data_IF_468207214123
#
_entry.id   IF_468207214123
#
_cell.length_a   1.000
_cell.length_b   1.000
_cell.length_c   1.000
_cell.angle_alpha   90.00
_cell.angle_beta   90.00
_cell.angle_gamma   90.00
#
_symmetry.space_group_name_H-M   'P 1'
#
loop_
_entity.id
_entity.type
_entity.pdbx_description
1 polymer ?
#
# COMPACT_ATOMS: atom_id res chain seq x y z
N UNK A 1 31.40 -6.17 -3.37
CA UNK A 1 30.98 -7.49 -3.24
C UNK A 1 30.47 -7.54 -1.24
N UNK A 2 30.69 -5.86 -1.05
CA UNK A 2 30.49 -5.96 0.90
C UNK A 2 29.14 -5.64 1.15
N UNK A 3 27.97 -5.24 0.15
CA UNK A 3 26.52 -4.38 0.56
C UNK A 3 25.67 -5.57 0.56
N UNK A 4 25.84 -6.30 -0.46
CA UNK A 4 24.85 -7.15 -0.87
C UNK A 4 24.04 -8.31 0.65
N UNK A 5 25.77 -8.91 1.19
CA UNK A 5 25.72 -9.62 2.14
C UNK A 5 25.06 -8.86 3.44
N UNK A 6 25.48 -6.81 3.40
CA UNK A 6 24.57 -6.37 4.47
C UNK A 6 23.33 -6.47 4.49
N UNK A 7 22.61 -6.13 3.53
CA UNK A 7 21.24 -6.07 3.20
C UNK A 7 20.48 -7.24 3.74
N UNK A 8 20.78 -8.46 2.80
CA UNK A 8 20.01 -10.06 3.15
C UNK A 8 20.33 -10.14 4.98
N UNK A 9 21.36 -9.43 5.62
CA UNK A 9 21.40 -10.25 7.22
C UNK A 9 20.72 -9.08 7.42
N UNK A 10 20.15 -8.05 7.31
CA UNK A 10 18.84 -6.65 7.74
C UNK A 10 17.87 -7.25 7.22
N UNK A 11 17.39 -7.74 5.92
CA UNK A 11 16.01 -8.58 5.99
C UNK A 11 16.10 -9.86 7.06
N UNK A 12 16.98 -10.59 6.91
CA UNK A 12 17.03 -11.85 8.25
C UNK A 12 16.91 -11.58 9.22
N UNK A 13 17.04 -10.16 9.58
CA UNK A 13 16.68 -9.92 11.15
C UNK A 13 15.58 -9.11 11.59
N UNK A 14 15.00 -8.50 10.15
CA UNK A 14 13.78 -8.53 10.88
C UNK A 14 12.66 -9.59 10.54
N UNK A 15 13.13 -10.65 10.34
CA UNK A 15 11.82 -11.72 9.58
C UNK A 15 12.32 -12.74 10.95
N UNK A 16 13.34 -12.29 12.19
CA UNK A 16 13.15 -13.17 13.68
C UNK A 16 12.61 -12.70 14.14
N UNK A 17 11.91 -13.67 14.97
CA UNK A 17 10.54 -13.92 15.90
C UNK A 17 10.16 -12.68 16.66
N UNK A 18 9.52 -11.68 16.23
CA UNK A 18 9.11 -10.49 17.09
C UNK A 18 7.56 -11.03 17.60
N UNK A 19 7.56 -11.37 18.61
CA UNK A 19 6.00 -11.73 19.58
C UNK A 19 5.36 -10.79 18.98
N UNK A 20 4.13 -10.78 18.52
CA UNK A 20 2.51 -9.90 18.89
C UNK A 20 2.38 -9.66 19.93
N UNK A 21 1.78 -8.70 20.30
CA UNK A 21 1.47 -8.28 21.53
C UNK A 21 -0.13 -7.90 21.06
N UNK A 22 -1.27 -8.53 21.78
CA UNK A 22 -2.64 -8.06 21.53
C UNK A 22 -2.27 -6.81 21.87
N UNK A 23 -3.24 -5.78 20.68
CA UNK A 23 -3.78 -4.29 20.81
C UNK A 23 -4.85 -4.14 20.25
N UNK A 24 -5.58 -3.38 21.15
CA UNK A 24 -6.96 -3.26 20.61
C UNK A 24 -7.53 -4.64 20.35
N UNK A 25 -7.27 -6.00 20.39
CA UNK A 25 -8.43 -6.71 19.44
C UNK A 25 -7.36 -7.58 18.45
N UNK A 26 -6.44 -6.60 18.42
CA UNK A 26 -5.90 -7.77 17.46
C UNK A 26 -4.01 -7.71 17.23
N UNK A 27 -4.00 -8.53 16.22
CA UNK A 27 -2.46 -8.91 16.68
C UNK A 27 -1.36 -7.84 15.93
N UNK A 28 -0.48 -6.89 16.73
CA UNK A 28 0.44 -5.96 16.73
C UNK A 28 1.66 -6.25 16.85
N UNK A 29 2.43 -5.76 15.66
CA UNK A 29 3.87 -6.30 15.59
C UNK A 29 4.84 -5.05 15.25
N UNK A 30 5.19 -5.00 16.38
CA UNK A 30 6.38 -3.83 16.07
C UNK A 30 8.08 -4.16 15.15
N UNK A 31 8.45 -3.96 14.20
CA UNK A 31 9.59 -4.63 13.17
C UNK A 31 10.28 -3.27 14.07
N UNK A 32 11.31 -3.56 14.52
CA UNK A 32 12.50 -2.10 14.91
C UNK A 32 13.49 -2.15 13.80
N UNK A 33 14.20 -0.90 13.90
CA UNK A 33 15.01 -1.10 12.90
C UNK A 33 16.00 -1.66 12.96
N UNK A 34 16.82 -2.24 11.92
CA UNK A 34 16.88 -3.82 11.61
C UNK A 34 18.36 -4.11 12.20
N UNK A 35 19.34 -2.19 12.58
CA UNK A 35 20.66 -2.70 12.66
C UNK A 35 20.79 -1.44 13.85
N UNK A 36 19.77 -1.05 14.91
CA UNK A 36 19.83 -0.05 15.83
C UNK A 36 18.65 -0.61 16.88
N UNK A 37 18.75 -0.29 17.76
CA UNK A 37 18.04 -0.46 19.21
C UNK A 37 17.43 1.61 18.91
N UNK A 38 17.60 2.62 18.20
CA UNK A 38 17.11 3.59 18.53
C UNK A 38 15.76 3.33 18.65
N UNK A 39 14.93 4.26 19.16
CA UNK A 39 13.16 4.10 19.48
C UNK A 39 12.92 5.90 18.97
N UNK A 40 11.71 6.30 18.39
CA UNK A 40 11.64 7.51 17.93
C UNK A 40 12.87 8.19 16.91
N UNK A 41 13.56 7.44 15.87
CA UNK A 41 14.91 7.83 15.07
C UNK A 41 14.14 7.54 13.53
N UNK A 42 14.37 7.88 12.61
CA UNK A 42 14.66 7.65 11.40
C UNK A 42 15.86 6.24 10.94
N UNK A 43 15.11 5.28 10.52
CA UNK A 43 16.72 4.31 10.09
C UNK A 43 17.50 4.96 9.21
N UNK A 44 18.69 4.88 9.16
CA UNK A 44 19.82 5.24 8.70
C UNK A 44 20.01 5.73 7.57
N UNK A 45 19.11 4.74 6.43
CA UNK A 45 18.64 4.37 5.53
C UNK A 45 17.82 5.19 5.41
N UNK A 46 16.78 5.77 5.68
CA UNK A 46 15.43 6.81 5.46
C UNK A 46 16.13 8.11 5.51
N UNK A 47 16.79 8.40 6.39
CA UNK A 47 17.40 9.62 7.20
C UNK A 47 18.44 9.87 5.84
N UNK A 48 19.51 9.30 5.27
CA UNK A 48 19.81 9.34 4.13
C UNK A 48 18.86 10.02 2.87
N UNK A 49 18.09 9.06 2.45
CA UNK A 49 17.26 9.70 1.82
C UNK A 49 16.48 11.09 2.01
N UNK A 50 15.93 10.87 3.25
CA UNK A 50 15.31 12.13 3.34
C UNK A 50 16.13 13.49 3.63
N UNK A 51 17.49 13.43 3.46
CA UNK A 51 17.96 14.57 3.75
C UNK A 51 18.72 15.15 2.08
N UNK A 52 18.87 14.06 1.46
CA UNK A 52 18.72 14.07 0.03
C UNK A 52 17.98 14.66 -0.65
N UNK A 53 16.57 14.14 -0.36
CA UNK A 53 15.65 15.13 -1.22
C UNK A 53 15.12 16.30 -0.23
N UNK A 54 15.28 16.75 0.68
CA UNK A 54 15.49 18.14 1.80
C UNK A 54 16.51 19.21 0.71
N UNK A 55 17.94 18.59 0.22
CA UNK A 55 18.34 19.17 -0.26
C UNK A 55 18.46 19.61 -1.71
N UNK A 56 17.55 18.65 -2.50
CA UNK A 56 17.14 18.92 -3.59
C UNK A 56 15.63 19.83 -3.70
N UNK A 57 14.99 19.86 -2.61
CA UNK A 57 14.02 21.17 -2.59
C UNK A 57 14.28 22.40 -2.08
N UNK A 58 15.59 22.56 -1.65
CA UNK A 58 16.01 23.81 -0.92
C UNK A 58 16.88 24.09 -2.57
N UNK A 59 17.43 23.51 -3.36
CA UNK A 59 17.94 23.93 -4.48
C UNK A 59 16.66 24.25 -5.72
N UNK A 60 15.33 23.80 -5.47
CA UNK A 60 14.19 24.01 -6.63
C UNK A 60 13.48 25.05 -5.49
N UNK A 61 13.53 25.46 -4.23
CA UNK A 61 12.89 26.74 -3.75
C UNK A 61 12.25 27.69 -4.56
N UNK A 62 13.19 28.27 -5.85
CA UNK A 62 12.95 29.29 -6.29
C UNK A 62 11.40 29.15 -7.67
N UNK A 63 10.98 27.85 -7.83
CA UNK A 63 10.54 27.56 -8.88
C UNK A 63 9.11 27.91 -8.04
N UNK A 64 8.20 28.77 -8.56
CA UNK A 64 7.04 29.20 -7.96
C UNK A 64 6.30 28.63 -8.91
N UNK A 65 5.13 27.52 -7.92
CA UNK A 65 3.86 26.90 -8.58
C UNK A 65 2.85 27.88 -9.21
N UNK A 66 2.27 27.80 -10.26
CA UNK A 66 1.11 28.66 -10.57
C UNK A 66 -0.29 27.85 -9.98
N UNK A 67 -0.74 28.18 -8.85
CA UNK A 67 -1.86 27.75 -8.06
C UNK A 67 -3.34 27.25 -9.60
N UNK A 68 -3.57 28.24 -10.28
CA UNK A 68 -4.01 28.06 -11.28
C UNK A 68 -4.17 27.12 -12.52
N UNK A 69 -2.66 26.40 -13.14
CA UNK A 69 -2.27 25.54 -13.96
C UNK A 69 -2.49 24.16 -13.01
N UNK A 70 -4.04 23.93 -12.90
CA UNK A 70 -4.07 22.12 -12.09
C UNK A 70 -3.20 21.29 -13.46
N UNK A 71 -3.21 21.39 -14.50
CA UNK A 71 -2.73 20.20 -15.25
C UNK A 71 -1.18 20.02 -14.71
N UNK A 72 -0.53 21.15 -15.12
CA UNK A 72 1.25 21.17 -14.60
C UNK A 72 1.06 20.84 -13.24
N UNK A 73 0.24 20.99 -12.65
CA UNK A 73 0.69 20.73 -11.20
C UNK A 73 0.71 19.24 -10.95
N UNK A 74 -0.04 18.36 -11.67
CA UNK A 74 -0.55 17.27 -11.64
C UNK A 74 0.86 16.68 -12.59
N UNK A 75 1.09 16.82 -13.06
CA UNK A 75 2.29 16.61 -13.99
C UNK A 75 3.55 16.92 -13.58
N UNK A 76 3.89 17.61 -12.70
CA UNK A 76 4.90 17.72 -12.03
C UNK A 76 4.93 16.82 -10.63
N UNK A 77 3.60 16.89 -10.16
CA UNK A 77 3.06 16.10 -9.05
C UNK A 77 4.16 14.29 -9.22
N UNK A 78 3.49 14.14 -10.87
CA UNK A 78 3.48 12.76 -10.90
C UNK A 78 5.08 12.09 -11.35
N UNK A 79 5.59 13.22 -11.75
CA UNK A 79 6.91 13.11 -12.41
C UNK A 79 7.93 12.85 -10.92
N UNK A 80 7.46 13.06 -9.64
CA UNK A 80 8.04 13.04 -8.51
C UNK A 80 7.72 11.73 -8.01
N UNK A 81 6.38 11.36 -7.83
CA UNK A 81 5.97 10.06 -7.93
C UNK A 81 6.75 8.74 -7.87
N UNK A 82 7.04 7.40 -6.84
CA UNK A 82 7.92 6.38 -7.26
C UNK A 82 9.31 6.83 -6.94
N UNK A 83 10.20 5.87 -7.06
CA UNK A 83 11.38 5.26 -6.56
C UNK A 83 11.94 4.14 -7.11
N UNK A 84 13.72 4.31 -7.65
CA UNK A 84 13.82 3.08 -8.36
C UNK A 84 14.20 2.50 -7.34
N UNK A 85 14.05 1.12 -7.69
CA UNK A 85 14.01 -0.10 -7.42
C UNK A 85 14.84 -1.21 -7.37
N UNK A 86 15.85 -2.53 -6.94
CA UNK A 86 15.69 -3.50 -7.13
C UNK A 86 15.14 -4.67 -7.63
N UNK A 87 15.66 -5.37 -8.20
CA UNK A 87 15.02 -6.69 -8.32
C UNK A 87 16.07 -7.56 -7.83
N UNK A 88 14.50 -8.14 -6.75
CA UNK A 88 14.81 -9.08 -5.57
C UNK A 88 15.02 -9.85 -5.49
N UNK A 89 14.18 -10.66 -6.75
CA UNK A 89 13.95 -11.82 -6.89
C UNK A 89 14.91 -12.87 -6.98
N UNK A 90 15.26 -14.13 -6.85
CA UNK A 90 16.31 -14.73 -7.01
C UNK A 90 15.92 -15.71 -7.99
N UNK A 91 14.77 -16.66 -8.62
CA UNK A 91 14.30 -17.41 -9.39
C UNK A 91 13.61 -17.02 -10.85
N UNK A 92 12.89 -17.36 -12.01
CA UNK A 92 12.42 -16.92 -12.56
C UNK A 92 11.08 -16.53 -12.24
N UNK A 93 10.67 -15.05 -12.85
CA UNK A 93 9.15 -14.27 -12.56
C UNK A 93 8.79 -14.07 -14.55
N UNK A 94 8.20 -14.57 -14.84
CA UNK A 94 7.46 -14.35 -15.80
C UNK A 94 6.39 -13.03 -16.15
N UNK A 95 6.71 -12.19 -16.85
CA UNK A 95 6.33 -10.96 -16.71
C UNK A 95 5.58 -10.92 -18.20
N UNK A 96 4.01 -11.15 -18.09
CA UNK A 96 2.98 -10.62 -19.47
C UNK A 96 2.50 -9.69 -19.42
N UNK A 97 1.77 -8.81 -20.33
CA UNK A 97 1.07 -7.66 -20.61
C UNK A 97 -0.14 -8.12 -21.14
N UNK A 98 -1.34 -7.77 -20.51
CA UNK A 98 -2.50 -8.06 -20.65
C UNK A 98 -3.97 -6.95 -20.76
N UNK A 99 -4.74 -6.54 -21.78
CA UNK A 99 -5.60 -6.04 -21.52
C UNK A 99 -6.84 -6.27 -21.55
N UNK A 100 -7.86 -6.26 -20.43
CA UNK A 100 -9.12 -6.50 -20.62
C UNK A 100 -9.81 -4.98 -21.00
N UNK A 101 -10.84 -5.75 -21.67
CA UNK A 101 -12.43 -4.90 -21.42
C UNK A 101 -12.71 -4.20 -20.28
N UNK A 102 -12.38 -3.40 -20.12
CA UNK A 102 -13.43 -2.68 -18.82
C UNK A 102 -14.96 -1.77 -19.35
N UNK A 103 -15.83 -1.54 -18.41
CA UNK A 103 -17.03 -1.00 -18.97
C UNK A 103 -16.76 0.80 -19.69
N UNK A 104 -15.93 1.12 -19.17
CA UNK A 104 -15.53 2.35 -19.83
C UNK A 104 -14.00 2.62 -20.39
N UNK A 105 -13.73 1.43 -21.13
CA UNK A 105 -12.35 1.30 -22.16
C UNK A 105 -11.47 0.21 -21.62
N UNK A 106 -10.49 -0.21 -22.17
CA UNK A 106 -9.56 -1.02 -22.04
C UNK A 106 -8.87 -0.88 -20.40
N UNK A 107 -8.34 -1.72 -19.75
CA UNK A 107 -7.75 -1.95 -18.39
C UNK A 107 -6.72 -2.85 -18.95
N UNK A 108 -5.28 -1.75 -18.75
CA UNK A 108 -4.04 -2.88 -18.88
C UNK A 108 -3.46 -3.23 -17.67
N UNK A 109 -3.24 -5.02 -17.71
CA UNK A 109 -2.83 -5.09 -16.66
C UNK A 109 -1.36 -5.54 -16.89
N UNK A 110 -0.56 -5.79 -15.70
CA UNK A 110 0.95 -6.85 -15.90
C UNK A 110 0.72 -7.84 -14.90
N UNK A 111 0.92 -9.10 -15.31
CA UNK A 111 0.89 -10.43 -14.65
C UNK A 111 2.27 -10.85 -14.53
N UNK A 112 2.70 -11.16 -13.25
CA UNK A 112 3.66 -11.48 -12.63
C UNK A 112 3.32 -12.85 -12.26
N UNK A 113 4.10 -13.97 -12.54
CA UNK A 113 3.85 -15.53 -12.79
C UNK A 113 5.18 -16.15 -12.67
N UNK A 114 5.20 -17.00 -11.10
CA UNK A 114 6.12 -17.57 -10.55
C UNK A 114 6.84 -18.58 -10.98
N UNK A 115 7.89 -19.07 -11.36
CA UNK A 115 7.90 -20.81 -11.99
C UNK A 115 7.21 -21.87 -11.51
N UNK A 116 6.67 -22.12 -10.57
CA UNK A 116 6.00 -22.62 -9.26
C UNK A 116 5.07 -23.29 -10.52
N UNK A 117 4.60 -24.83 -10.66
CA UNK A 117 3.68 -25.49 -11.38
C UNK A 117 2.27 -25.30 -11.19
N UNK A 118 1.48 -26.01 -11.60
CA UNK A 118 -0.26 -26.07 -10.86
C UNK A 118 -0.84 -24.91 -11.16
N UNK A 119 -1.94 -25.06 -10.05
CA UNK A 119 -2.83 -23.84 -10.32
C UNK A 119 -2.43 -22.99 -8.50
N UNK A 120 -2.51 -21.72 -8.87
CA UNK A 120 -1.62 -21.01 -7.95
C UNK A 120 -2.41 -19.48 -7.42
N UNK A 121 -2.51 -19.48 -6.14
CA UNK A 121 -3.22 -18.31 -5.22
C UNK A 121 -2.71 -16.86 -6.57
N UNK A 122 -4.40 -15.80 -6.16
CA UNK A 122 -3.91 -14.85 -7.34
C UNK A 122 -3.75 -13.56 -6.07
N UNK A 123 -2.32 -12.67 -6.68
CA UNK A 123 -2.73 -11.03 -5.46
C UNK A 123 -3.12 -10.12 -6.63
N UNK A 124 -4.25 -9.50 -6.41
CA UNK A 124 -4.44 -8.16 -7.22
C UNK A 124 -4.04 -7.06 -6.80
N UNK A 125 -3.13 -6.41 -7.49
CA UNK A 125 -2.21 -5.48 -6.82
C UNK A 125 -2.78 -3.60 -7.08
N UNK A 126 -2.76 -2.87 -6.28
CA UNK A 126 -2.97 -1.37 -6.97
C UNK A 126 -1.94 -0.83 -6.63
N UNK A 127 -1.29 0.00 -7.05
CA UNK A 127 -0.05 1.05 -6.58
C UNK A 127 -1.10 2.06 -5.70
N UNK A 128 -0.44 2.95 -5.17
CA UNK A 128 0.08 3.78 -4.67
C UNK A 128 -0.05 5.33 -5.78
N UNK A 129 -0.05 6.39 -5.13
CA UNK A 129 -0.10 7.63 -5.96
C UNK A 129 -1.29 8.59 -5.75
N UNK A 130 -1.68 8.68 -4.64
CA UNK A 130 -2.66 9.20 -3.78
C UNK A 130 -3.90 9.70 -5.13
N UNK A 131 -3.93 8.51 -5.67
CA UNK A 131 -5.15 8.49 -7.19
C UNK A 131 -4.85 9.35 -7.88
N UNK A 132 -4.15 10.36 -8.35
CA UNK A 132 -4.01 10.96 -9.11
C UNK A 132 -2.33 10.58 -10.06
N UNK A 133 -1.74 9.89 -9.34
CA UNK A 133 -0.38 9.28 -9.73
C UNK A 133 0.22 7.92 -9.54
N UNK A 134 1.15 7.93 -9.69
CA UNK A 134 2.28 6.25 -9.42
C UNK A 134 1.86 5.73 -10.76
N UNK A 135 2.31 4.24 -11.16
CA UNK A 135 2.31 3.73 -12.21
C UNK A 135 2.64 1.68 -11.61
N UNK A 136 2.26 1.19 -12.61
CA UNK A 136 2.66 -0.55 -12.36
C UNK A 136 4.39 -0.82 -12.55
N UNK A 137 5.16 0.35 -12.86
CA UNK A 137 6.52 0.63 -13.49
C UNK A 137 7.01 0.20 -11.74
N UNK A 138 6.41 1.46 -11.07
CA UNK A 138 6.87 1.98 -9.61
C UNK A 138 7.05 0.57 -8.91
N UNK A 139 6.12 -0.27 -8.75
CA UNK A 139 5.56 -1.58 -7.85
C UNK A 139 5.94 -2.51 -8.54
N UNK A 140 6.63 -2.60 -9.57
CA UNK A 140 7.15 -3.65 -10.36
C UNK A 140 8.33 -4.58 -10.04
N UNK A 141 9.26 -4.28 -9.06
CA UNK A 141 10.26 -5.10 -8.47
C UNK A 141 9.43 -5.52 -7.05
N UNK A 142 8.97 -4.69 -6.33
CA UNK A 142 7.84 -5.35 -5.29
C UNK A 142 6.73 -6.48 -5.66
N UNK A 143 6.11 -6.15 -6.62
CA UNK A 143 5.34 -7.20 -7.13
C UNK A 143 6.09 -8.50 -7.96
N UNK A 144 7.10 -8.46 -8.69
CA UNK A 144 7.60 -9.64 -8.73
C UNK A 144 8.34 -10.45 -7.67
N UNK A 145 9.10 -9.49 -6.44
CA UNK A 145 9.24 -10.38 -5.66
C UNK A 145 8.26 -11.06 -4.55
N UNK A 146 7.09 -10.39 -4.79
CA UNK A 146 5.60 -10.84 -3.73
C UNK A 146 5.24 -12.25 -4.76
N UNK A 147 5.27 -12.14 -6.05
CA UNK A 147 4.99 -13.53 -7.00
C UNK A 147 5.87 -14.44 -6.57
N UNK A 148 7.26 -14.53 -6.48
CA UNK A 148 7.80 -15.29 -6.29
C UNK A 148 8.32 -15.98 -4.50
N UNK A 149 7.96 -14.99 -3.98
CA UNK A 149 7.68 -14.94 -2.46
C UNK A 149 6.50 -16.29 -1.87
N UNK A 150 5.43 -15.31 -2.22
CA UNK A 150 3.90 -15.99 -1.66
C UNK A 150 3.91 -17.33 -2.95
N UNK A 151 4.47 -17.61 -3.54
CA UNK A 151 4.32 -18.41 -4.90
C UNK A 151 2.92 -18.39 -5.47
N UNK A 152 2.66 -17.16 -5.50
CA UNK A 152 1.09 -16.82 -6.41
C UNK A 152 1.64 -15.78 -7.34
N UNK A 153 0.59 -16.09 -8.23
CA UNK A 153 0.41 -15.01 -9.65
C UNK A 153 0.10 -13.38 -9.20
N UNK A 154 0.89 -12.30 -9.12
CA UNK A 154 0.37 -11.09 -9.09
C UNK A 154 0.26 -10.31 -10.24
N UNK A 155 -1.06 -9.74 -10.15
CA UNK A 155 -1.58 -9.08 -11.46
C UNK A 155 -1.72 -7.19 -10.72
N UNK A 156 -0.80 -6.67 -11.02
CA UNK A 156 -0.67 -4.89 -10.88
C UNK A 156 -1.75 -5.12 -12.53
N UNK A 157 -2.71 -4.08 -11.99
CA UNK A 157 -3.43 -2.64 -12.54
C UNK A 157 -3.22 -1.49 -12.65
N UNK A 158 -3.44 -1.33 -14.28
CA UNK A 158 -2.82 0.08 -14.60
C UNK A 158 -4.08 1.06 -14.75
N UNK A 159 -4.49 1.26 -13.41
CA UNK A 159 -6.23 1.52 -13.22
C UNK A 159 -6.28 3.24 -13.66
N UNK A 160 -7.10 3.99 -13.98
CA UNK A 160 -7.22 5.29 -14.34
C UNK A 160 -7.04 6.05 -13.50
N UNK A 161 -6.04 7.38 -13.63
CA UNK A 161 -6.23 8.12 -12.94
C UNK A 161 -7.31 9.61 -12.67
N UNK A 162 -6.97 10.06 -11.64
CA UNK A 162 -7.37 11.67 -12.05
C UNK A 162 -6.54 12.81 -11.93
N UNK A 163 -6.85 13.81 -12.57
CA UNK A 163 -7.77 14.77 -12.78
C UNK A 163 -8.90 14.32 -13.89
N UNK A 164 -8.32 13.41 -15.03
CA UNK A 164 -8.83 13.21 -16.14
C UNK A 164 -9.83 11.87 -16.21
N UNK A 165 -9.76 11.19 -15.06
CA UNK A 165 -10.68 10.03 -14.79
C UNK A 165 -10.93 10.12 -12.82
N UNK A 166 -11.96 11.44 -12.83
CA UNK A 166 -12.23 10.66 -11.27
C UNK A 166 -12.62 9.99 -11.14
N UNK A 167 -13.13 9.94 -9.73
CA UNK A 167 -14.42 9.31 -8.95
C UNK A 167 -15.19 8.61 -9.82
N UNK A 168 -15.45 7.16 -9.72
CA UNK A 168 -15.04 6.41 -9.20
C UNK A 168 -14.05 5.58 -10.60
N UNK A 169 -13.86 6.30 -11.37
CA UNK A 169 -13.25 5.69 -12.77
C UNK A 169 -11.98 4.55 -12.15
N UNK A 170 -11.20 5.17 -11.77
CA UNK A 170 -10.15 4.57 -11.05
C UNK A 170 -10.81 2.76 -10.37
N UNK A 171 -11.46 3.07 -9.13
CA UNK A 171 -12.15 1.91 -8.85
C UNK A 171 -12.81 1.06 -9.53
N UNK A 172 -13.27 1.23 -10.20
CA UNK A 172 -14.03 0.53 -11.56
C UNK A 172 -13.29 -0.02 -11.77
N UNK A 173 -12.57 0.46 -12.58
CA UNK A 173 -11.42 -0.71 -13.14
C UNK A 173 -10.77 -1.32 -12.26
N UNK A 174 -10.48 -1.36 -11.19
CA UNK A 174 -10.00 -2.43 -9.82
C UNK A 174 -11.00 -3.15 -9.48
N UNK A 175 -11.72 -3.16 -9.31
CA UNK A 175 -13.00 -3.86 -8.91
C UNK A 175 -13.40 -4.99 -10.31
N UNK A 176 -13.41 -4.06 -12.02
CA UNK A 176 -13.52 -5.02 -12.78
C UNK A 176 -12.48 -6.13 -13.20
N UNK A 177 -11.12 -5.16 -12.56
CA UNK A 177 -9.93 -6.59 -12.80
C UNK A 177 -9.93 -7.67 -11.70
N UNK A 178 -10.49 -7.38 -10.26
CA UNK A 178 -10.61 -8.65 -9.42
C UNK A 178 -11.84 -9.41 -10.09
N UNK A 179 -12.30 -8.76 -10.57
CA UNK A 179 -13.96 -10.28 -10.81
C UNK A 179 -13.56 -10.75 -12.09
N UNK A 180 -12.68 -9.74 -13.63
CA UNK A 180 -11.79 -10.80 -14.66
C UNK A 180 -11.32 -11.41 -14.02
N UNK A 181 -10.01 -11.88 -12.93
CA UNK A 181 -9.51 -12.76 -12.51
C UNK A 181 -10.37 -14.07 -11.90
N UNK A 182 -10.92 -13.56 -10.97
CA UNK A 182 -12.02 -14.63 -10.59
C UNK A 182 -12.65 -15.12 -11.81
N UNK A 183 -13.24 -14.73 -12.84
CA UNK A 183 -13.79 -15.50 -14.15
C UNK A 183 -12.89 -16.17 -15.21
N UNK A 184 -11.53 -15.49 -15.14
CA UNK A 184 -11.02 -15.87 -16.34
C UNK A 184 -9.35 -16.44 -15.47
N UNK A 185 -9.92 -17.28 -14.27
CA UNK A 185 -8.99 -17.94 -13.37
C UNK A 185 -7.98 -18.97 -14.03
N UNK A 186 -8.95 -19.83 -14.77
CA UNK A 186 -8.33 -20.98 -15.86
C UNK A 186 -6.85 -20.25 -16.49
N UNK A 187 -7.05 -19.25 -17.50
CA UNK A 187 -6.80 -18.61 -18.35
C UNK A 187 -4.84 -17.81 -17.90
N UNK A 188 -5.42 -17.69 -16.78
CA UNK A 188 -3.84 -17.17 -16.14
C UNK A 188 -3.29 -18.10 -15.03
N UNK A 189 -3.96 -19.61 -14.45
CA UNK A 189 -3.07 -20.40 -13.96
C UNK A 189 -3.48 -20.65 -12.38
N UNK A 190 -4.69 -19.76 -11.78
CA UNK A 190 -5.46 -19.37 -10.53
C UNK A 190 -6.35 -19.54 -10.19
N UNK A 191 -6.54 -19.83 -9.10
CA UNK A 191 -7.59 -20.27 -8.05
C UNK A 191 -8.78 -19.51 -7.88
N UNK A 192 -9.91 -19.44 -8.53
CA UNK A 192 -10.89 -18.68 -7.87
C UNK A 192 -11.55 -18.78 -6.50
N UNK A 193 -10.54 -19.49 -6.03
CA UNK A 193 -11.22 -19.23 -4.24
C UNK A 193 -9.77 -18.88 -3.54
N UNK A 194 -8.77 -18.42 -4.13
CA UNK A 194 -7.72 -17.99 -3.63
C UNK A 194 -7.14 -16.68 -4.19
N UNK A 195 -8.04 -15.87 -4.04
CA UNK A 195 -7.49 -14.25 -4.70
C UNK A 195 -7.38 -13.39 -3.17
N UNK A 196 -6.51 -13.02 -3.32
CA UNK A 196 -6.60 -11.68 -2.54
C UNK A 196 -6.59 -9.93 -3.09
N UNK A 197 -6.40 -9.67 -2.47
CA UNK A 197 -6.27 -7.49 -2.91
C UNK A 197 -5.40 -7.29 -1.75
N UNK A 198 -4.60 -6.67 -2.21
CA UNK A 198 -3.44 -6.02 -2.05
C UNK A 198 -2.99 -4.39 -2.62
N UNK A 199 -2.83 -3.49 -1.84
CA UNK A 199 -2.35 -2.45 -2.79
C UNK A 199 -1.36 -1.38 -1.53
N UNK A 200 -1.08 -0.30 -1.81
CA UNK A 200 -0.31 0.69 -0.98
C UNK A 200 -1.03 2.24 -1.54
N UNK A 201 -0.67 2.58 0.06
CA UNK A 201 -1.57 4.05 -0.05
C UNK A 201 -2.74 4.15 0.11
N UNK A 202 -2.85 5.05 -1.65
CA UNK A 202 -4.22 4.84 -2.53
C UNK A 202 -4.64 3.68 -2.38
N UNK A 203 -3.74 2.77 -3.42
CA UNK A 203 -3.88 1.35 -3.74
C UNK A 203 -4.20 0.84 -2.75
N UNK A 204 -4.05 0.87 -1.56
CA UNK A 204 -4.72 0.42 -0.37
C UNK A 204 -5.98 0.82 -0.49
N UNK A 205 -7.01 1.88 -0.17
CA UNK A 205 -7.47 2.18 0.15
C UNK A 205 -8.66 1.95 -1.67
N UNK A 206 -8.17 1.58 -2.23
CA UNK A 206 -8.63 1.10 -3.68
C UNK A 206 -8.91 -0.78 -3.15
N UNK A 207 -7.80 -1.53 -2.80
CA UNK A 207 -7.71 -2.91 -2.19
C UNK A 207 -9.10 -2.84 -1.00
N UNK A 208 -8.62 -2.16 -0.35
CA UNK A 208 -10.29 -2.23 0.70
C UNK A 208 -11.70 -1.97 0.27
N UNK A 209 -11.57 -0.92 -0.38
CA UNK A 209 -12.77 -0.82 -1.35
C UNK A 209 -13.47 -1.88 -2.09
N UNK A 210 -12.47 -2.36 -2.79
CA UNK A 210 -13.01 -3.72 -3.72
C UNK A 210 -13.41 -4.89 -2.82
N UNK A 211 -12.83 -4.95 -1.42
CA UNK A 211 -13.22 -6.16 -0.85
C UNK A 211 -14.75 -5.71 0.31
N UNK A 212 -15.07 -4.47 0.44
CA UNK A 212 -16.11 -4.29 0.39
C UNK A 212 -17.21 -4.02 -0.51
N UNK A 213 -16.91 -3.84 -2.03
CA UNK A 213 -17.91 -4.31 -2.74
C UNK A 213 -18.17 -5.38 -2.79
N UNK A 214 -17.79 -6.56 -3.13
CA UNK A 214 -17.13 -7.96 -2.98
C UNK A 214 -18.29 -8.61 -1.89
N UNK A 215 -18.30 -7.77 -0.74
CA UNK A 215 -19.20 -8.07 0.32
C UNK A 215 -20.67 -7.71 -0.15
N UNK A 216 -20.75 -6.38 -0.55
CA UNK A 216 -22.08 -5.99 -0.30
C UNK A 216 -22.64 -6.73 -1.96
N UNK A 217 -21.57 -7.03 -3.19
CA UNK A 217 -22.40 -7.64 -3.83
C UNK A 217 -22.67 -9.39 -3.64
N UNK A 218 -22.01 -9.83 -2.50
CA UNK A 218 -22.52 -11.20 -2.23
C UNK A 218 -21.60 -12.10 -3.04
N UNK A 219 -20.85 -11.80 -3.90
CA UNK A 219 -19.49 -12.77 -4.29
C UNK A 219 -18.23 -13.29 -3.90
N UNK A 220 -17.83 -13.05 -2.87
CA UNK A 220 -17.18 -13.43 -2.03
C UNK A 220 -15.82 -14.18 -3.16
N UNK A 221 -15.33 -13.37 -3.80
CA UNK A 221 -14.10 -13.40 -4.40
C UNK A 221 -12.64 -13.31 -3.65
N UNK A 222 -12.94 -12.04 -2.67
CA UNK A 222 -11.86 -11.87 -2.02
C UNK A 222 -11.94 -12.31 -0.75
N UNK A 223 -10.43 -12.91 -0.46
CA UNK A 223 -10.19 -14.36 1.01
C UNK A 223 -9.08 -13.39 1.60
N UNK A 224 -8.49 -12.57 1.05
CA UNK A 224 -7.56 -11.73 2.13
C UNK A 224 -7.35 -10.44 1.45
N UNK A 225 -7.04 -9.35 2.86
CA UNK A 225 -6.71 -7.91 1.82
C UNK A 225 -4.89 -7.83 2.84
N UNK A 226 -4.03 -7.45 2.18
CA UNK A 226 -2.66 -7.30 2.42
C UNK A 226 -2.70 -5.44 1.99
N UNK A 227 -3.23 -4.64 2.74
CA UNK A 227 -3.02 -3.15 2.83
C UNK A 227 -1.44 -2.92 3.07
N UNK A 228 -1.33 -1.95 2.55
CA UNK A 228 0.67 -1.15 2.36
C UNK A 228 0.13 0.29 3.23
N UNK A 229 0.34 0.66 4.31
CA UNK A 229 -0.41 1.95 4.76
C UNK A 229 -1.25 2.61 3.87
N UNK A 230 -2.25 2.01 4.40
CA UNK A 230 -3.79 2.45 3.12
C UNK A 230 -4.17 3.92 3.99
N UNK A 231 -4.70 4.56 2.90
CA UNK A 231 -5.87 5.87 3.34
C UNK A 231 -7.30 4.90 3.21
N UNK A 232 -7.48 5.25 4.62
CA UNK A 232 -9.22 4.53 4.91
C UNK A 232 -10.00 5.81 5.74
N UNK A 233 -9.23 6.58 6.04
CA UNK A 233 -10.34 8.08 6.02
C UNK A 233 -9.91 9.22 5.25
N UNK A 234 -10.07 8.88 4.33
CA UNK A 234 -9.86 10.80 3.73
C UNK A 234 -10.33 12.04 4.22
N UNK A 235 -11.87 11.69 4.86
CA UNK A 235 -12.25 12.48 5.78
C UNK A 235 -11.76 13.52 6.55
N UNK A 236 -11.01 12.66 7.72
CA UNK A 236 -10.24 13.26 8.87
C UNK A 236 -11.03 13.07 9.65
N UNK A 237 -12.50 12.50 9.76
CA UNK A 237 -13.52 12.38 10.55
C UNK A 237 -13.21 11.22 12.11
N UNK A 238 -13.47 12.29 12.62
CA UNK A 238 -12.99 11.61 14.29
C UNK A 238 -13.49 10.46 14.81
N UNK A 239 -13.30 9.52 15.15
CA UNK A 239 -14.00 8.50 15.36
C UNK A 239 -13.69 7.98 17.12
N UNK A 240 -14.26 6.99 17.36
CA UNK A 240 -13.76 6.41 18.69
C UNK A 240 -12.43 5.49 18.68
N UNK A 241 -12.13 5.04 17.44
CA UNK A 241 -10.82 4.56 17.41
C UNK A 241 -9.63 5.25 16.36
N UNK A 242 -10.38 6.95 16.35
CA UNK A 242 -9.67 7.50 15.79
C UNK A 242 -9.62 9.16 16.04
N UNK A 243 -8.53 9.57 16.29
CA UNK A 243 -8.29 10.87 16.22
C UNK A 243 -6.82 11.30 16.01
N UNK A 244 -6.28 12.17 15.39
CA UNK A 244 -5.23 12.52 14.97
C UNK A 244 -4.42 13.17 15.75
N UNK A 245 -3.12 12.82 16.39
CA UNK A 245 -2.14 14.25 17.09
C UNK A 245 -0.86 13.54 17.00
N UNK A 246 0.16 15.06 16.87
CA UNK A 246 1.39 14.47 16.82
C UNK A 246 1.91 13.60 18.23
N UNK A 247 1.21 13.83 19.49
CA UNK A 247 1.45 12.82 20.20
C UNK A 247 1.41 11.23 20.57
N UNK A 248 1.08 11.30 19.11
CA UNK A 248 0.65 9.40 18.91
C UNK A 248 2.18 9.38 17.95
N UNK A 249 3.05 9.66 17.97
CA UNK A 249 4.51 9.46 17.00
C UNK A 249 5.49 9.76 18.20
N UNK A 250 6.14 8.87 18.86
CA UNK A 250 7.67 8.83 19.72
C UNK A 250 8.42 9.42 18.94
N UNK A 251 9.18 10.55 19.20
CA UNK A 251 9.86 11.16 17.91
C UNK A 251 11.14 11.93 19.19
N UNK A 252 12.59 11.19 19.10
CA UNK A 252 13.28 11.59 20.21
C UNK A 252 14.75 12.12 19.36
N UNK A 253 14.96 12.06 18.05
CA UNK A 253 15.51 12.91 17.38
C UNK A 253 15.25 13.17 15.83
N UNK A 254 15.86 14.44 15.15
CA UNK A 254 15.63 14.71 13.93
C UNK A 254 13.73 15.24 13.82
N UNK A 255 13.15 15.84 14.77
CA UNK A 255 12.21 16.20 14.78
C UNK A 255 11.69 17.07 13.80
N UNK A 256 13.24 18.18 13.54
CA UNK A 256 12.94 19.51 12.44
C UNK A 256 12.86 18.71 10.80
N UNK A 257 12.88 17.05 11.03
CA UNK A 257 12.90 16.43 9.46
C UNK A 257 11.67 15.67 9.69
N UNK A 258 11.44 14.98 10.99
CA UNK A 258 10.16 13.83 11.05
C UNK A 258 8.66 14.46 10.92
N UNK A 259 8.42 15.68 11.76
CA UNK A 259 7.28 16.50 11.76
C UNK A 259 7.18 17.08 10.34
N UNK A 260 7.98 18.25 9.93
CA UNK A 260 7.21 18.30 8.22
C UNK A 260 7.01 16.94 7.86
N UNK A 261 7.50 16.25 7.18
CA UNK A 261 7.61 14.89 6.43
C UNK A 261 5.95 14.02 6.60
N UNK A 262 5.72 14.09 8.43
CA UNK A 262 4.39 13.52 8.45
C UNK A 262 3.60 14.68 8.26
N UNK A 263 3.60 16.22 8.50
CA UNK A 263 2.66 17.14 7.70
C UNK A 263 2.43 17.27 6.01
N UNK A 264 3.31 17.39 6.20
CA UNK A 264 3.21 17.05 4.54
C UNK A 264 3.02 16.39 3.89
N UNK A 265 1.96 15.16 4.05
CA UNK A 265 1.60 13.75 3.67
C UNK A 265 -0.10 14.44 3.93
N UNK A 266 -0.38 14.91 5.41
CA UNK A 266 -1.68 15.85 4.95
C UNK A 266 -2.23 16.84 4.52
N UNK A 267 -0.82 18.01 4.51
CA UNK A 267 -1.48 18.99 3.69
C UNK A 267 -1.61 19.13 2.44
N UNK A 268 -0.53 18.40 1.69
CA UNK A 268 -0.85 17.50 0.23
C UNK A 268 -2.21 16.44 0.24
N UNK A 269 -3.24 16.05 0.85
CA UNK A 269 -3.73 14.99 0.88
C UNK A 269 -5.50 15.85 0.57
N UNK A 270 -5.62 17.22 0.91
CA UNK A 270 -6.64 17.76 0.42
C UNK A 270 -6.59 18.02 -0.75
N UNK A 271 -5.71 18.64 -1.16
CA UNK A 271 -5.70 18.51 -2.66
C UNK A 271 -5.56 17.28 -3.58
N UNK A 272 -5.07 16.06 -3.42
CA UNK A 272 -5.62 14.89 -4.13
C UNK A 272 -6.61 14.63 -4.24
N UNK A 273 -7.53 15.01 -2.53
CA UNK A 273 -8.56 14.25 -2.52
C UNK A 273 -9.64 14.97 -3.59
N UNK A 274 -9.83 16.72 -3.72
CA UNK A 274 -10.53 17.24 -4.35
C UNK A 274 -9.98 16.79 -5.87
N UNK A 275 -8.89 16.81 -6.44
CA UNK A 275 -8.49 16.23 -7.71
C UNK A 275 -9.22 14.82 -8.15
N UNK A 276 -8.84 14.21 -7.26
CA UNK A 276 -9.83 12.84 -7.50
C UNK A 276 -11.38 12.44 -7.09
N UNK A 277 -12.15 13.00 -6.19
CA UNK A 277 -13.43 13.02 -5.93
C UNK A 277 -14.54 14.22 -6.96
N UNK A 278 -13.77 15.57 -7.14
CA UNK A 278 -14.71 16.54 -8.03
C UNK A 278 -15.97 16.51 -8.01
N UNK A 279 -15.83 16.33 -6.96
CA UNK A 279 -17.90 16.39 -6.12
C UNK A 279 -18.48 15.45 -6.71
N UNK A 280 -17.57 14.73 -6.89
CA UNK A 280 -18.74 13.51 -7.66
C UNK A 280 -18.94 12.32 -6.24
N UNK A 281 -18.62 12.19 -4.85
CA UNK A 281 -19.25 11.54 -4.07
C UNK A 281 -18.56 12.47 -2.73
N UNK A 282 -19.19 12.29 -1.91
CA UNK A 282 -19.18 12.67 -0.41
C UNK A 282 -17.77 12.16 0.03
N UNK A 283 -16.33 13.26 0.86
CA UNK A 283 -15.91 12.66 0.97
C UNK A 283 -15.85 11.33 2.22
N UNK A 284 -16.71 11.59 3.39
CA UNK A 284 -17.29 10.49 4.33
C UNK A 284 -17.96 9.43 3.57
N UNK A 285 -18.19 8.96 1.92
CA UNK A 285 -18.64 7.47 1.72
C UNK A 285 -17.92 7.06 1.78
N UNK A 286 -18.42 5.37 2.28
CA UNK A 286 -17.99 4.43 2.87
C UNK A 286 -17.01 3.53 1.62
N UNK A 287 -17.04 4.10 0.43
CA UNK A 287 -16.37 3.96 -0.63
C UNK A 287 -15.07 4.52 -1.25
N UNK A 288 -15.47 5.79 -0.38
CA UNK A 288 -13.85 6.73 0.03
C UNK A 288 -13.28 6.76 0.84
N UNK A 289 -13.84 6.71 2.49
CA UNK A 289 -13.20 6.75 3.58
C UNK A 289 -13.75 5.09 4.23
N UNK A 290 -13.24 4.12 4.19
CA UNK A 290 -13.75 2.79 4.12
C UNK A 290 -13.79 2.88 5.99
N UNK A 291 -13.08 3.64 6.61
CA UNK A 291 -13.24 3.38 8.21
C UNK A 291 -14.40 3.66 8.81
N UNK A 292 -14.93 4.79 7.86
CA UNK A 292 -16.46 5.28 8.23
C UNK A 292 -17.95 3.43 7.60
N UNK A 293 -17.20 2.51 7.22
CA UNK A 293 -18.20 1.94 6.89
C UNK A 293 -18.76 1.29 8.40
N UNK A 294 -20.05 0.90 8.39
CA UNK A 294 -20.59 0.10 9.44
C UNK A 294 -20.63 -1.75 9.22
N UNK A 295 -20.41 -1.31 7.82
CA UNK A 295 -20.18 -3.05 7.11
C UNK A 295 -18.85 -4.13 7.00
N UNK A 296 -18.76 -4.12 8.37
CA UNK A 296 -16.72 -4.80 8.34
C UNK A 296 -16.93 -5.97 8.98
N UNK A 297 -17.86 -6.43 9.25
CA UNK A 297 -18.10 -7.84 9.97
C UNK A 297 -17.79 -9.51 8.88
N UNK A 298 -17.87 -8.74 7.49
CA UNK A 298 -17.31 -10.41 6.80
C UNK A 298 -16.42 -9.96 6.02
N UNK A 299 -15.75 -8.51 6.18
CA UNK A 299 -14.36 -8.43 5.58
C UNK A 299 -13.40 -9.36 5.33
N UNK A 300 -12.67 -10.05 4.84
CA UNK A 300 -11.42 -10.48 4.40
C UNK A 300 -10.76 -10.15 5.18
N UNK A 301 -10.21 -11.65 5.96
CA UNK A 301 -8.87 -11.62 6.95
C UNK A 301 -7.83 -10.38 6.29
N UNK A 302 -7.37 -9.06 7.09
CA UNK A 302 -6.33 -8.78 7.02
C UNK A 302 -5.22 -8.23 7.56
N UNK A 303 -4.59 -8.52 6.88
CA UNK A 303 -2.75 -7.89 7.14
C UNK A 303 -2.58 -6.06 7.00
N UNK A 304 -2.14 -5.21 7.28
CA UNK A 304 -2.12 -4.09 7.06
C UNK A 304 -0.70 -3.68 7.91
N UNK A 305 0.58 -3.13 6.85
CA UNK A 305 1.98 -2.79 7.43
C UNK A 305 1.59 -1.03 7.51
N UNK A 306 2.41 -0.83 8.59
CA UNK A 306 2.15 0.61 8.84
C UNK A 306 3.85 0.97 9.16
N UNK A 307 4.02 2.44 8.65
CA UNK A 307 5.63 3.14 8.57
C UNK A 307 5.41 3.97 10.42
N UNK A 308 6.21 4.24 10.67
CA UNK A 308 6.37 4.48 12.09
C UNK A 308 5.77 6.48 11.90
N UNK A 309 6.64 6.70 10.93
CA UNK A 309 6.83 8.59 10.80
C UNK A 309 5.56 8.67 9.69
N UNK A 310 4.18 8.00 9.55
CA UNK A 310 3.70 8.17 8.55
C UNK A 310 2.13 8.55 8.70
N UNK A 311 1.50 10.02 8.30
CA UNK A 311 0.29 10.38 8.68
C UNK A 311 -0.52 9.69 8.92
N UNK A 312 -0.85 8.90 7.90
CA UNK A 312 -1.81 7.51 7.60
C UNK A 312 -1.45 6.46 8.45
N UNK A 313 -0.70 6.80 9.79
CA UNK A 313 -0.89 5.39 10.54
C UNK A 313 -1.74 5.52 11.82
N UNK A 314 -2.24 5.95 11.93
CA UNK A 314 -3.04 6.03 12.93
C UNK A 314 -4.77 6.00 12.55
N UNK A 315 -4.81 6.41 11.41
CA UNK A 315 -5.89 5.43 10.27
C UNK A 315 -6.19 4.12 10.08
N UNK A 316 -4.65 3.77 10.11
CA UNK A 316 -4.53 2.18 10.14
C UNK A 316 -5.14 1.68 11.26
N UNK A 317 -4.18 2.25 12.04
CA UNK A 317 -4.46 1.42 13.61
C UNK A 317 -5.97 1.60 13.94
N UNK A 318 -6.66 2.59 13.59
CA UNK A 318 -8.43 2.89 13.92
C UNK A 318 -8.57 1.49 12.80
N UNK A 319 -8.44 1.51 11.85
CA UNK A 319 -9.25 0.67 11.31
C UNK A 319 -8.97 -1.00 11.46
N UNK A 320 -7.84 -1.24 11.82
CA UNK A 320 -7.50 -2.26 12.49
C UNK A 320 -8.34 -2.81 13.78
N UNK A 321 -8.47 -1.44 14.66
CA UNK A 321 -9.31 -1.85 15.71
C UNK A 321 -10.75 -2.48 15.69
N UNK A 322 -11.34 -1.51 14.81
CA UNK A 322 -12.79 -1.52 14.27
C UNK A 322 -13.07 -3.40 13.09
N UNK A 323 -11.79 -3.58 12.26
CA UNK A 323 -11.71 -4.92 11.78
C UNK A 323 -12.23 -5.99 13.09
N UNK A 324 -11.14 -5.85 13.83
CA UNK A 324 -11.34 -6.27 15.03
C UNK A 324 -12.17 -6.76 15.51
N UNK A 325 -12.96 -5.85 16.28
CA UNK A 325 -14.34 -5.52 17.05
C UNK A 325 -15.11 -5.84 16.55
N UNK A 326 -15.36 -6.42 15.13
CA UNK A 326 -16.14 -6.37 14.03
C UNK A 326 -16.20 -8.18 13.92
N UNK A 327 -14.94 -9.00 14.56
CA UNK A 327 -14.53 -10.02 14.28
C UNK A 327 -14.08 -10.66 13.06
N UNK A 328 -13.33 -9.64 12.13
CA UNK A 328 -12.71 -9.62 11.18
C UNK A 328 -10.93 -10.31 11.56
N UNK A 329 -10.19 -11.51 11.56
CA UNK A 329 -9.30 -11.64 11.74
C UNK A 329 -8.16 -10.70 11.45
N UNK A 330 -7.46 -9.97 12.58
CA UNK A 330 -6.57 -8.88 12.07
C UNK A 330 -5.07 -8.88 12.29
N UNK A 331 -4.10 -8.68 11.36
CA UNK A 331 -2.76 -8.36 11.78
C UNK A 331 -2.21 -6.67 11.66
N UNK A 332 -1.22 -6.15 12.25
CA UNK A 332 -0.90 -4.75 11.76
C UNK A 332 0.58 -5.13 12.48
N UNK A 333 1.24 -5.03 11.20
CA UNK A 333 2.92 -4.64 11.27
C UNK A 333 2.94 -3.45 11.14
N UNK A 334 4.05 -2.82 12.50
CA UNK A 334 4.63 -1.82 12.36
C UNK A 334 5.97 -1.37 11.90
N UNK A 335 6.59 -1.05 10.69
CA UNK A 335 8.05 -0.55 10.60
C UNK A 335 8.61 0.23 11.04
N UNK A 336 9.35 0.65 12.22
CA UNK A 336 9.99 1.73 12.74
C UNK A 336 11.01 2.30 11.81
N UNK A 337 11.33 3.35 12.25
CA UNK A 337 12.42 3.97 11.19
C UNK A 337 12.04 4.73 10.11
N UNK A 338 10.80 4.39 9.26
CA UNK A 338 10.29 4.58 7.81
C UNK A 338 9.53 5.68 7.73
N UNK A 339 9.51 5.62 6.49
CA UNK A 339 8.45 6.94 6.08
C UNK A 339 7.56 6.29 5.51
N UNK A 340 6.26 7.43 4.99
CA UNK A 340 5.31 6.67 3.82
C UNK A 340 6.35 6.64 2.45
N UNK A 341 5.65 5.28 1.72
CA UNK A 341 6.36 4.72 0.37
C UNK A 341 7.39 4.39 0.75
N UNK A 342 7.47 3.70 1.63
CA UNK A 342 8.55 2.90 1.94
C UNK A 342 8.94 1.30 1.13
N UNK A 343 7.83 1.12 0.65
CA UNK A 343 7.79 0.03 -0.14
C UNK A 343 8.66 0.30 -0.96
N UNK A 344 8.63 1.47 -2.17
CA UNK A 344 8.71 1.82 -3.06
C UNK A 344 10.15 1.92 -3.36
N UNK A 345 11.19 1.14 -1.83
CA UNK A 345 13.04 1.63 -1.71
C UNK A 345 12.79 0.10 -1.47
N UNK A 346 12.11 -0.98 -2.25
CA UNK A 346 12.85 -1.93 -1.90
C UNK A 346 13.83 -2.21 -2.93
N UNK A 347 15.06 -3.47 -2.18
CA UNK A 347 16.57 -2.99 -2.68
C UNK A 347 17.26 -2.32 -1.92
N UNK A 348 16.81 -1.13 -1.33
CA UNK A 348 17.68 0.05 -0.24
C UNK A 348 17.05 -0.12 0.69
N UNK A 349 15.59 0.06 1.47
CA UNK A 349 15.42 -0.53 3.18
C UNK A 349 14.77 -1.91 2.57
N UNK A 350 15.67 -2.73 3.75
CA UNK A 350 15.33 -4.09 4.17
C UNK A 350 14.06 -4.21 4.24
N UNK A 351 13.65 -2.95 5.20
CA UNK A 351 11.59 -3.05 5.62
C UNK A 351 10.74 -3.60 4.38
N UNK A 352 10.92 -2.93 3.25
CA UNK A 352 10.36 -3.01 2.14
C UNK A 352 10.52 -4.36 1.77
N UNK A 353 11.51 -5.31 1.75
CA UNK A 353 11.05 -6.39 1.43
C UNK A 353 11.03 -7.42 2.37
N UNK A 354 11.33 -7.22 3.66
CA UNK A 354 10.44 -7.79 4.86
C UNK A 354 8.95 -7.86 5.04
N UNK A 355 8.47 -6.61 4.76
CA UNK A 355 7.21 -6.53 4.32
C UNK A 355 6.68 -7.34 2.97
N UNK A 356 7.28 -7.42 1.86
CA UNK A 356 6.92 -8.54 0.64
C UNK A 356 7.08 -9.92 1.62
N UNK A 357 8.44 -10.64 2.18
CA UNK A 357 8.00 -11.69 3.01
C UNK A 357 6.96 -12.02 4.22
N UNK A 358 6.67 -10.63 4.87
CA UNK A 358 5.27 -10.71 5.37
C UNK A 358 4.13 -11.22 5.05
N UNK A 359 3.92 -10.03 3.80
CA UNK A 359 2.39 -10.84 3.11
C UNK A 359 2.40 -12.08 2.15
N UNK A 360 3.84 -12.04 2.05
CA UNK A 360 4.23 -13.92 1.10
C UNK A 360 3.28 -14.99 2.33
N UNK A 361 4.25 -14.76 3.59
CA UNK A 361 3.57 -15.90 4.47
C UNK A 361 2.01 -15.74 4.69
N UNK A 362 1.33 -14.64 4.78
CA UNK A 362 -0.31 -14.72 5.21
C UNK A 362 -0.40 -14.85 3.72
N UNK A 363 -0.52 -14.90 2.69
CA UNK A 363 -1.01 -15.46 1.94
C UNK A 363 -0.78 -16.95 1.79
N UNK A 364 0.31 -17.19 1.70
CA UNK A 364 0.59 -18.77 2.09
C UNK A 364 -0.24 -19.45 3.29
N UNK A 365 -0.65 -18.65 4.32
CA UNK A 365 -0.94 -19.38 5.62
C UNK A 365 -2.69 -19.27 5.08
N UNK A 366 -3.12 -18.38 4.34
CA UNK A 366 -4.54 -18.61 4.10
C UNK A 366 -4.98 -19.40 2.62
N UNK A 367 -4.11 -19.68 2.14
CA UNK A 367 -4.26 -20.75 1.34
C UNK A 367 -3.81 -21.52 1.09
N UNK A 368 -3.32 -22.07 2.20
CA UNK A 368 -1.98 -23.32 2.63
C UNK A 368 -3.27 -24.58 2.24
#
# INVERSE_FOLDING_TARGET
MSNTTSYVNLVSKLSKDVQAVQKRGFDFIVKPIPDSNAIGELDPRVLQVTLQAAEKMVATENQSFDPSDTLGFVQGMRAMMGWNNDDVTKGKVETTYKTIDGMNGPIPLRIYTPSNEGILPAVVFFHGGGFIGGSVDVVENPCKALAEKAGAVVITVDYRLAPEHPYPAGLTDCFESVTWVYEHAEEIRVNPQQIAVSGDSAGGNLATVCALMDIEKGTEMIKLQALIYPTVNMAGVQTEDFNWSLDQYEIRNYSELIIPMIKGLAESGELFFRLYLQSKAEITDPHVSPLLSDQLSNMPQTLIATAEFDYLKVECEAYAAKLARSGVPTKLIQYNGTDHAFMDKIGLYPQAEDLINEIAKEVKRVFA
#
